data_IF_960477671870
#
_entry.id   IF_960477671870
#
_cell.length_a   1.000
_cell.length_b   1.000
_cell.length_c   1.000
_cell.angle_alpha   90.00
_cell.angle_beta   90.00
_cell.angle_gamma   90.00
#
_symmetry.space_group_name_H-M   'P 1'
#
loop_
_entity.id
_entity.type
_entity.pdbx_description
1 polymer ?
#
# COMPACT_ATOMS: atom_id res chain seq x y z
N UNK A 1 -1.48 9.75 1.40
CA UNK A 1 -2.38 10.74 0.84
C UNK A 1 -3.93 9.35 1.28
N UNK A 2 -4.05 8.29 1.18
CA UNK A 2 -4.75 7.35 2.14
C UNK A 2 -4.88 7.77 3.76
N UNK A 3 -3.93 8.20 4.39
CA UNK A 3 -3.58 8.38 5.82
C UNK A 3 -4.14 9.39 6.45
N UNK A 4 -4.09 10.61 5.14
CA UNK A 4 -5.00 12.16 5.00
C UNK A 4 -6.33 11.53 5.37
N UNK A 5 -7.05 11.15 4.17
CA UNK A 5 -8.24 10.40 4.67
C UNK A 5 -8.93 9.92 5.52
N UNK A 6 -8.30 9.49 6.16
CA UNK A 6 -8.36 8.24 7.57
C UNK A 6 -8.23 9.53 8.98
N UNK A 7 -7.09 10.40 8.46
CA UNK A 7 -6.93 11.57 9.60
C UNK A 7 -8.61 12.13 9.46
N UNK A 8 -8.88 12.74 8.55
CA UNK A 8 -10.22 13.33 8.12
C UNK A 8 -11.71 12.69 8.70
N UNK A 9 -11.33 11.75 8.45
CA UNK A 9 -12.38 10.74 8.78
C UNK A 9 -12.69 10.21 10.58
N UNK A 10 -11.42 10.15 11.12
CA UNK A 10 -10.70 10.43 12.39
C UNK A 10 -11.33 11.29 13.21
N UNK A 11 -11.34 12.69 12.85
CA UNK A 11 -11.64 14.06 13.40
C UNK A 11 -13.02 14.24 13.27
N UNK A 12 -13.46 13.49 12.13
CA UNK A 12 -15.27 14.00 11.90
C UNK A 12 -15.96 13.06 12.47
N UNK A 13 -15.53 11.61 12.73
CA UNK A 13 -16.35 11.24 13.37
C UNK A 13 -15.78 9.53 14.54
N UNK A 14 -16.32 10.18 15.87
CA UNK A 14 -15.82 9.77 16.71
C UNK A 14 -15.77 8.03 16.62
N UNK A 15 -14.68 7.49 17.20
CA UNK A 15 -14.79 5.66 16.88
C UNK A 15 -14.52 5.20 15.85
N UNK A 16 -13.91 6.15 14.73
CA UNK A 16 -14.06 5.75 13.37
C UNK A 16 -13.03 4.23 13.37
N UNK A 17 -12.04 4.24 14.30
CA UNK A 17 -11.02 3.30 14.52
C UNK A 17 -11.42 2.81 15.70
N UNK A 18 -10.75 1.53 15.66
CA UNK A 18 -10.28 0.30 16.76
C UNK A 18 -8.50 1.11 17.17
N UNK A 19 -8.24 1.88 18.46
CA UNK A 19 -6.94 2.06 18.48
C UNK A 19 -6.41 0.62 19.92
N UNK A 20 -5.23 0.29 19.79
CA UNK A 20 -4.77 -0.05 20.63
C UNK A 20 -4.25 -0.09 21.47
N UNK A 21 -4.68 0.12 23.00
CA UNK A 21 -4.47 0.55 24.34
C UNK A 21 -4.97 1.42 24.38
N UNK A 22 -5.99 2.20 24.11
CA UNK A 22 -6.97 3.17 24.55
C UNK A 22 -6.22 4.72 24.10
N UNK A 23 -6.02 4.93 23.08
CA UNK A 23 -5.20 5.83 22.50
C UNK A 23 -6.21 6.69 21.97
N UNK A 24 -7.46 6.79 22.25
CA UNK A 24 -8.90 7.65 21.76
C UNK A 24 -8.64 9.16 21.93
N UNK A 25 -7.40 9.86 22.90
CA UNK A 25 -7.24 10.83 23.12
C UNK A 25 -5.78 11.29 23.33
N UNK A 26 -4.98 10.62 22.33
CA UNK A 26 -3.63 11.34 22.02
C UNK A 26 -3.51 12.20 21.08
N UNK A 27 -2.78 12.58 21.15
CA UNK A 27 -1.77 13.91 20.20
C UNK A 27 -2.52 13.99 19.00
N UNK A 28 -2.21 14.68 18.04
CA UNK A 28 -2.75 14.97 16.61
C UNK A 28 -1.36 13.90 16.26
N UNK A 29 -0.38 14.04 16.64
CA UNK A 29 0.53 13.45 16.29
C UNK A 29 0.92 11.87 16.11
N UNK A 30 0.62 11.28 16.93
CA UNK A 30 0.37 10.10 17.54
C UNK A 30 -0.96 9.27 16.50
N UNK A 31 -1.75 10.21 16.30
CA UNK A 31 -2.99 9.63 15.79
C UNK A 31 -2.80 9.59 13.90
N UNK A 32 -1.38 10.25 13.54
CA UNK A 32 -1.40 10.55 12.69
C UNK A 32 -0.66 9.54 11.95
N UNK A 33 0.68 8.92 12.70
CA UNK A 33 1.38 7.98 12.58
C UNK A 33 0.39 7.06 12.90
N UNK A 34 0.13 6.68 13.85
CA UNK A 34 -0.82 4.98 13.45
C UNK A 34 -1.37 4.83 12.27
N UNK A 35 -2.11 6.04 11.87
CA UNK A 35 -3.08 6.09 11.01
C UNK A 35 -2.62 5.55 9.48
N UNK A 36 -0.82 6.68 9.29
CA UNK A 36 0.14 6.12 8.48
C UNK A 36 0.31 4.42 8.15
N UNK A 37 0.84 4.11 9.56
CA UNK A 37 1.19 3.27 9.71
C UNK A 37 -0.42 1.73 9.33
N UNK A 38 -1.66 2.54 9.65
CA UNK A 38 -2.48 1.78 9.31
C UNK A 38 -2.94 1.60 7.57
N UNK A 39 -2.31 3.11 7.16
CA UNK A 39 -2.91 2.75 5.59
C UNK A 39 -1.34 1.98 4.97
N UNK A 40 -0.39 1.95 4.93
CA UNK A 40 0.78 0.84 4.59
C UNK A 40 0.25 -0.32 4.80
N UNK A 41 -0.21 -0.57 6.08
CA UNK A 41 -0.28 -1.99 6.20
C UNK A 41 -1.66 -2.60 5.50
N UNK A 42 -2.37 -1.64 5.31
CA UNK A 42 -3.64 -1.86 4.16
C UNK A 42 -3.37 -1.97 2.43
N UNK A 43 -2.54 -1.21 2.47
CA UNK A 43 -1.89 -1.27 1.28
C UNK A 43 -1.25 -2.50 0.62
N UNK A 44 -0.60 -2.73 1.27
CA UNK A 44 0.44 -3.58 1.25
C UNK A 44 0.08 -5.00 1.53
N UNK A 45 -1.78 -4.74 2.20
CA UNK A 45 -2.17 -6.32 2.27
C UNK A 45 -1.83 -6.95 3.40
N UNK A 46 -0.45 -6.31 4.11
CA UNK A 46 -0.56 -7.33 5.51
C UNK A 46 -1.28 -7.43 6.50
N UNK A 47 -1.81 -6.18 6.86
CA UNK A 47 -2.87 -6.04 8.00
C UNK A 47 -2.82 -6.73 9.14
N UNK A 48 -1.92 -6.14 10.09
CA UNK A 48 -1.91 -6.75 11.26
C UNK A 48 -3.07 -7.12 12.27
N UNK A 49 -3.84 -5.95 12.02
CA UNK A 49 -5.33 -6.29 12.82
C UNK A 49 -4.88 -5.75 14.54
N UNK A 50 -3.83 -4.77 14.49
CA UNK A 50 -3.60 -4.09 15.57
C UNK A 50 -4.47 -2.64 15.98
N UNK A 51 -4.25 -1.59 14.63
CA UNK A 51 -5.52 -0.69 14.39
C UNK A 51 -6.16 -1.56 13.31
N UNK A 52 -7.81 -1.12 13.75
CA UNK A 52 -8.79 -1.71 12.99
C UNK A 52 -10.21 -0.97 12.66
N UNK A 53 -10.36 -0.60 11.41
CA UNK A 53 -11.65 0.29 11.26
C UNK A 53 -13.23 0.05 11.83
N UNK A 54 -13.47 0.64 12.58
CA UNK A 54 -14.39 0.22 13.85
C UNK A 54 -15.82 0.32 12.48
N UNK A 55 -16.04 1.54 11.98
CA UNK A 55 -17.53 1.78 11.31
C UNK A 55 -17.22 1.53 9.37
N UNK A 56 -18.11 1.38 9.03
CA UNK A 56 -18.67 0.62 7.76
C UNK A 56 -17.49 1.66 7.02
N UNK A 57 -18.09 3.02 6.97
CA UNK A 57 -16.79 4.00 6.12
C UNK A 57 -15.84 3.53 5.85
N UNK A 58 -15.14 3.50 7.06
CA UNK A 58 -13.63 3.37 7.31
C UNK A 58 -13.10 1.92 6.29
N UNK A 59 -14.32 1.12 6.68
CA UNK A 59 -13.59 -0.16 6.26
C UNK A 59 -14.14 -0.35 4.75
N UNK A 60 -15.16 0.65 4.29
CA UNK A 60 -15.03 0.39 2.93
C UNK A 60 -13.77 1.13 2.56
N UNK A 61 -13.26 2.26 2.67
CA UNK A 61 -11.85 2.63 2.66
C UNK A 61 -10.75 2.22 2.27
N UNK A 62 -10.71 1.49 3.57
CA UNK A 62 -9.80 -0.17 3.30
C UNK A 62 -9.68 -0.75 2.69
N UNK A 63 -11.00 -1.24 2.18
CA UNK A 63 -10.89 -2.58 1.01
C UNK A 63 -10.48 -1.36 -0.18
N UNK A 64 -10.68 -0.24 -0.20
CA UNK A 64 -10.43 0.27 -1.92
C UNK A 64 -9.47 1.04 -1.74
N UNK A 65 -8.61 0.83 -0.57
CA UNK A 65 -7.20 1.46 -0.58
C UNK A 65 -6.00 -0.20 -1.07
N UNK A 66 -6.82 -1.08 -0.11
CA UNK A 66 -6.24 -2.75 -0.21
C UNK A 66 -6.14 -3.30 -2.01
N UNK A 67 -7.20 -2.78 -2.46
CA UNK A 67 -7.45 -2.65 -4.05
C UNK A 67 -6.68 -2.11 -4.90
N UNK A 68 -6.80 -1.43 -4.42
CA UNK A 68 -5.28 0.12 -5.46
C UNK A 68 -4.15 -0.52 -5.70
N UNK A 69 -3.65 -0.98 -4.14
CA UNK A 69 -2.23 -1.48 -3.91
C UNK A 69 -2.13 -2.73 -4.68
N UNK A 70 -2.67 -3.54 -4.38
CA UNK A 70 -2.72 -4.91 -5.55
C UNK A 70 -3.27 -4.32 -6.88
N UNK A 71 -3.75 -3.36 -7.47
CA UNK A 71 -3.45 -3.29 -8.94
C UNK A 71 -2.88 -2.31 -9.32
N UNK A 72 -2.40 -1.55 -8.76
CA UNK A 72 -0.65 -0.95 -8.83
C UNK A 72 0.05 -1.47 -9.24
N UNK A 73 0.47 -2.98 -8.11
CA UNK A 73 1.57 -4.13 -7.58
C UNK A 73 1.46 -4.53 -9.39
N UNK A 74 -0.10 -5.23 -9.63
CA UNK A 74 -0.04 -5.83 -10.82
C UNK A 74 0.23 -5.33 -12.02
N UNK A 75 0.10 -3.79 -12.28
CA UNK A 75 -0.17 -2.98 -13.13
C UNK A 75 0.87 -2.68 -13.46
N UNK A 76 2.31 -2.77 -12.14
CA UNK A 76 3.80 -2.44 -12.16
C UNK A 76 4.63 -3.57 -12.87
N UNK A 77 4.40 -4.56 -11.95
CA UNK A 77 5.12 -5.85 -12.51
C UNK A 77 4.59 -6.33 -13.96
N UNK A 78 3.67 -6.27 -14.85
CA UNK A 78 2.96 -6.79 -16.21
C UNK A 78 3.71 -5.45 -17.06
N UNK A 79 3.65 -4.04 -16.61
CA UNK A 79 4.84 -3.58 -17.56
C UNK A 79 6.28 -3.62 -17.50
N UNK A 80 6.75 -4.50 -16.48
CA UNK A 80 8.50 -4.66 -16.47
C UNK A 80 8.60 -5.87 -16.99
N UNK A 81 7.31 -7.06 -16.75
CA UNK A 81 7.47 -8.51 -17.74
C UNK A 81 7.68 -7.83 -19.08
N UNK A 82 6.84 -6.71 -19.87
CA UNK A 82 6.64 -6.61 -20.59
C UNK A 82 7.54 -5.71 -21.58
N UNK A 83 8.05 -4.77 -21.06
CA UNK A 83 9.54 -4.29 -21.11
C UNK A 83 11.00 -5.05 -21.45
N UNK A 84 10.74 -5.83 -20.27
CA UNK A 84 11.79 -6.93 -20.57
C UNK A 84 11.80 -8.09 -21.68
N UNK A 85 10.03 -8.63 -21.86
CA UNK A 85 10.01 -9.42 -23.76
C UNK A 85 10.21 -8.19 -24.56
N UNK A 86 10.27 -6.87 -24.42
CA UNK A 86 10.54 -5.89 -25.59
C UNK A 86 11.93 -6.03 -25.91
N UNK A 87 12.49 -6.08 -24.74
CA UNK A 87 14.21 -6.34 -24.86
C UNK A 87 14.82 -7.57 -24.58
N UNK A 88 14.53 -8.56 -25.28
CA UNK A 88 15.01 -9.70 -24.83
C UNK A 88 16.82 -9.28 -25.19
N UNK A 89 17.55 -10.19 -23.85
CA UNK A 89 18.64 -10.18 -23.92
C UNK A 89 19.35 -10.36 -25.14
N UNK A 90 20.10 -9.03 -25.94
CA UNK A 90 21.09 -8.98 -26.81
C UNK A 90 22.08 -10.47 -26.71
N UNK A 91 21.30 -11.63 -27.28
CA UNK A 91 22.72 -12.89 -27.03
C UNK A 91 24.04 -11.93 -27.88
N UNK A 92 24.90 -12.29 -26.52
CA UNK A 92 26.48 -11.86 -26.94
C UNK A 92 26.58 -12.63 -27.60
N UNK A 93 26.62 -12.50 -29.03
CA UNK A 93 27.51 -12.58 -30.53
C UNK A 93 28.95 -12.49 -29.82
N UNK A 94 29.40 -13.81 -28.64
CA UNK A 94 30.70 -13.98 -29.21
C UNK A 94 31.01 -14.32 -30.58
N UNK A 95 31.91 -13.21 -31.43
CA UNK A 95 32.87 -13.03 -31.65
C UNK A 95 33.29 -14.26 -31.94
N UNK A 96 32.92 -15.12 -32.77
CA UNK A 96 33.48 -16.21 -32.97
C UNK A 96 34.66 -15.97 -33.56
N UNK A 97 35.85 -15.77 -33.22
CA UNK A 97 37.41 -15.71 -33.86
C UNK A 97 37.51 -16.60 -34.60
N UNK A 98 37.27 -17.01 -35.98
CA UNK A 98 37.43 -17.68 -36.67
C UNK A 98 39.17 -17.06 -36.75
N UNK A 99 39.59 -18.19 -36.26
CA UNK A 99 41.54 -18.09 -36.30
C UNK A 99 41.71 -19.24 -37.23
N UNK A 100 41.88 -18.52 -38.31
CA UNK A 100 42.32 -19.66 -39.42
C UNK A 100 43.19 -20.62 -39.18
#
# INVERSE_FOLDING_TARGET
>A
MWSFFYFVVALTIPHAFNWPGGVAGGDHQQVQQMLTYFSFTTLTTTGFGDVTPAIPLTRTLAMFEALAGQLYLVVTLTRLVSLSAVYPNVPHTRGRMDVP
#
